data_IF_470984669691
#
_entry.id   IF_470984669691
#
_cell.length_a   1.000
_cell.length_b   1.000
_cell.length_c   1.000
_cell.angle_alpha   90.00
_cell.angle_beta   90.00
_cell.angle_gamma   90.00
#
_symmetry.space_group_name_H-M   'P 1'
#
loop_
_entity.id
_entity.type
_entity.pdbx_description
1 polymer ?
#
# COMPACT_ATOMS: atom_id res chain seq x y z
N UNK A 1 -4.88 -14.16 -22.99
CA UNK A 1 -6.14 -12.96 -22.41
C UNK A 1 -6.48 -12.65 -21.31
N UNK A 2 -6.12 -12.11 -20.65
CA UNK A 2 -6.61 -11.53 -19.10
C UNK A 2 -7.91 -10.47 -19.39
N UNK A 3 -9.10 -11.07 -18.34
CA UNK A 3 -10.06 -9.89 -18.27
C UNK A 3 -11.12 -10.17 -16.89
N UNK A 4 -11.83 -9.16 -16.94
CA UNK A 4 -12.79 -9.21 -15.41
C UNK A 4 -14.26 -10.16 -16.49
N UNK A 5 -14.80 -10.69 -15.57
CA UNK A 5 -15.77 -11.62 -15.35
C UNK A 5 -16.79 -11.26 -14.66
N UNK A 6 -17.90 -10.97 -14.66
CA UNK A 6 -19.18 -10.78 -13.55
C UNK A 6 -20.13 -11.69 -14.21
N UNK A 7 -20.37 -12.81 -13.06
CA UNK A 7 -21.52 -13.45 -13.17
C UNK A 7 -22.91 -12.99 -12.52
N UNK A 8 -23.41 -12.13 -13.03
CA UNK A 8 -24.67 -11.37 -12.51
C UNK A 8 -24.27 -10.48 -11.22
N UNK A 9 -24.82 -10.67 -10.53
CA UNK A 9 -24.75 -9.51 -8.83
C UNK A 9 -23.90 -10.74 -7.42
N UNK A 10 -23.75 -11.76 -7.67
CA UNK A 10 -23.24 -13.55 -7.66
C UNK A 10 -21.77 -13.42 -7.54
N UNK A 11 -21.03 -13.24 -8.06
CA UNK A 11 -19.42 -13.43 -8.22
C UNK A 11 -18.98 -12.18 -9.24
N UNK A 12 -17.88 -12.20 -9.15
CA UNK A 12 -16.68 -11.59 -9.69
C UNK A 12 -15.51 -12.20 -9.91
N UNK A 13 -14.82 -12.48 -11.39
CA UNK A 13 -13.92 -13.27 -11.71
C UNK A 13 -12.98 -12.65 -12.63
N UNK A 14 -11.50 -12.59 -12.31
CA UNK A 14 -10.42 -12.88 -13.11
C UNK A 14 -10.76 -13.78 -13.97
N UNK A 15 -10.20 -13.65 -14.91
CA UNK A 15 -10.60 -15.12 -15.86
C UNK A 15 -8.88 -14.63 -16.67
N UNK A 16 -8.22 -16.14 -16.78
CA UNK A 16 -7.23 -16.02 -18.01
C UNK A 16 -7.16 -16.99 -18.51
N UNK A 17 -7.06 -16.64 -20.20
CA UNK A 17 -7.36 -17.77 -21.06
C UNK A 17 -6.04 -18.20 -21.48
N UNK A 18 -5.89 -19.22 -21.74
CA UNK A 18 -4.42 -19.91 -22.63
C UNK A 18 -4.74 -20.82 -23.35
N UNK A 19 -3.51 -21.07 -24.46
CA UNK A 19 -3.08 -22.24 -24.81
C UNK A 19 -2.06 -22.99 -24.75
N UNK A 20 -2.81 -24.74 -24.72
CA UNK A 20 -1.85 -25.51 -24.30
C UNK A 20 -1.93 -26.86 -24.26
N UNK A 21 -0.71 -27.39 -25.11
CA UNK A 21 -0.77 -28.62 -25.84
C UNK A 21 -1.89 -28.44 -27.06
N UNK A 22 -2.26 -27.50 -27.37
CA UNK A 22 -3.41 -27.27 -29.08
C UNK A 22 -4.30 -26.49 -27.92
N UNK A 23 -4.94 -26.99 -26.68
CA UNK A 23 -6.42 -26.85 -26.12
C UNK A 23 -6.02 -25.34 -25.96
N UNK A 24 -7.48 -25.09 -25.88
CA UNK A 24 -7.64 -23.83 -24.71
C UNK A 24 -8.04 -23.89 -23.41
N UNK A 25 -7.45 -23.67 -22.37
CA UNK A 25 -7.09 -23.95 -21.09
C UNK A 25 -8.02 -21.88 -20.34
N UNK A 26 -8.35 -22.38 -19.51
CA UNK A 26 -8.50 -21.03 -18.62
C UNK A 26 -8.60 -21.54 -16.89
N UNK A 27 -8.14 -19.96 -16.37
CA UNK A 27 -8.07 -19.73 -14.87
C UNK A 27 -8.61 -18.75 -14.52
N UNK A 28 -10.12 -19.08 -13.85
CA UNK A 28 -10.77 -17.97 -12.74
C UNK A 28 -10.46 -18.34 -11.54
N UNK A 29 -10.01 -16.55 -11.26
CA UNK A 29 -9.96 -16.38 -9.83
C UNK A 29 -11.43 -15.54 -9.55
N UNK A 30 -12.13 -15.78 -8.66
CA UNK A 30 -13.21 -15.31 -7.47
C UNK A 30 -12.27 -13.77 -7.10
N UNK A 31 -13.20 -12.92 -7.18
CA UNK A 31 -12.93 -11.68 -7.06
C UNK A 31 -13.96 -11.52 -5.51
N UNK A 32 -13.44 -11.03 -4.07
CA UNK A 32 -14.25 -11.14 -3.30
C UNK A 32 -15.33 -9.43 -3.90
N UNK A 33 -17.03 -9.68 -3.29
CA UNK A 33 -17.54 -8.80 -3.66
C UNK A 33 -17.30 -7.59 -2.45
N UNK A 34 -17.56 -8.12 -1.35
CA UNK A 34 -17.52 -7.27 0.09
C UNK A 34 -15.76 -6.46 -0.08
N UNK A 35 -16.45 -5.10 0.14
CA UNK A 35 -15.27 -4.62 0.65
C UNK A 35 -15.13 -4.31 1.82
N UNK A 36 -13.57 -4.76 2.87
CA UNK A 36 -14.03 -4.42 3.94
C UNK A 36 -13.30 -2.89 4.58
N UNK A 37 -13.87 -2.62 5.92
CA UNK A 37 -13.44 -0.96 6.03
C UNK A 37 -11.99 -1.35 6.34
N UNK A 38 -11.44 -0.08 7.14
CA UNK A 38 -9.90 0.34 7.42
C UNK A 38 -9.94 -0.01 8.66
N UNK A 39 -11.03 -0.12 9.34
CA UNK A 39 -11.12 -0.58 10.71
C UNK A 39 -11.13 -2.21 11.10
N UNK A 40 -11.73 -2.66 9.82
CA UNK A 40 -11.87 -4.42 9.73
C UNK A 40 -10.77 -4.80 9.38
N UNK A 41 -10.12 -4.03 8.57
CA UNK A 41 -8.40 -4.84 8.06
C UNK A 41 -7.45 -4.44 8.97
N UNK A 42 -7.59 -3.52 10.41
CA UNK A 42 -6.94 -3.30 11.31
C UNK A 42 -5.76 -2.09 10.73
N UNK A 43 -6.15 -1.27 9.77
CA UNK A 43 -4.80 -0.63 9.12
C UNK A 43 -4.35 0.73 9.71
N UNK A 44 -3.67 1.40 9.80
CA UNK A 44 -3.00 2.41 11.13
C UNK A 44 -3.85 3.27 11.09
N UNK A 45 -4.35 4.21 12.11
CA UNK A 45 -5.11 5.08 12.06
C UNK A 45 -4.72 6.40 11.43
N UNK A 46 -3.55 6.51 11.43
CA UNK A 46 -2.98 7.79 10.74
C UNK A 46 -3.19 7.79 9.20
N UNK A 47 -3.65 6.41 8.55
CA UNK A 47 -3.75 6.40 7.07
C UNK A 47 -5.37 7.21 6.50
N UNK A 48 -6.17 7.36 7.64
CA UNK A 48 -7.47 8.43 7.54
C UNK A 48 -6.74 10.16 7.44
N UNK A 49 -5.61 10.19 8.40
CA UNK A 49 -5.08 11.76 8.24
C UNK A 49 -4.59 12.33 6.68
N UNK A 50 -4.06 11.19 6.55
CA UNK A 50 -2.98 10.46 5.57
C UNK A 50 -3.67 10.66 4.37
N UNK A 51 -4.67 10.34 3.99
CA UNK A 51 -5.85 10.34 2.56
C UNK A 51 -6.74 11.05 2.46
N UNK A 52 -6.64 12.41 3.60
CA UNK A 52 -7.83 13.38 3.64
C UNK A 52 -6.82 14.88 3.08
N UNK A 53 -5.14 14.42 3.08
CA UNK A 53 -4.33 15.55 2.75
C UNK A 53 -4.93 16.04 1.42
N UNK A 54 -5.10 17.47 0.79
CA UNK A 54 -5.33 17.96 -0.07
C UNK A 54 -4.14 17.34 -1.16
N UNK A 55 -2.86 17.12 -0.94
CA UNK A 55 -2.19 16.33 -2.20
C UNK A 55 -1.19 15.43 -1.35
N UNK A 56 -0.76 14.95 -2.55
CA UNK A 56 0.32 13.89 -2.12
C UNK A 56 0.44 12.24 -2.14
N UNK A 57 1.63 11.88 -2.33
CA UNK A 57 1.70 10.30 -2.67
C UNK A 57 1.69 9.47 -1.45
N UNK A 58 0.38 8.44 -1.50
CA UNK A 58 0.46 7.35 -0.61
C UNK A 58 0.78 5.91 -1.15
N UNK A 59 2.03 5.23 -0.59
CA UNK A 59 2.35 3.91 -1.50
C UNK A 59 1.91 3.13 -0.43
N UNK A 60 1.20 2.08 -1.17
CA UNK A 60 0.97 0.53 -0.38
C UNK A 60 1.42 -0.37 -1.00
N UNK A 61 2.45 -0.81 -0.25
CA UNK A 61 3.33 -1.96 -1.07
C UNK A 61 3.91 -3.02 0.01
N UNK A 62 4.34 -4.69 -0.71
CA UNK A 62 4.15 -5.89 -0.12
C UNK A 62 4.03 -6.50 -1.76
N UNK A 63 4.71 -7.69 -0.77
CA UNK A 63 4.52 -9.29 -2.40
C UNK A 63 3.27 -8.96 -2.54
N UNK A 64 3.17 -10.06 -4.25
CA UNK A 64 1.98 -10.50 -4.29
C UNK A 64 0.78 -11.01 -3.50
N UNK A 65 -0.25 -10.87 -3.16
CA UNK A 65 -1.27 -11.69 -2.54
C UNK A 65 -0.83 -11.27 -0.57
N UNK A 66 -0.29 -9.69 -0.89
CA UNK A 66 -0.18 -8.90 0.75
C UNK A 66 -1.61 -8.38 1.26
N UNK A 67 -2.63 -8.10 -0.07
CA UNK A 67 -4.09 -7.53 0.08
C UNK A 67 -3.72 -6.08 -0.17
N UNK A 68 -3.12 -5.90 -1.00
CA UNK A 68 -2.52 -4.31 -0.82
C UNK A 68 -4.23 -3.96 -2.29
N UNK A 69 -4.28 -4.47 -2.88
CA UNK A 69 -5.65 -3.81 -3.68
C UNK A 69 -7.13 -3.89 -2.63
N UNK A 70 -6.89 -4.38 -1.27
CA UNK A 70 -8.23 -4.69 -0.54
C UNK A 70 -7.61 -3.26 0.34
N UNK A 71 -6.71 -3.11 1.07
CA UNK A 71 -6.18 -2.26 1.75
C UNK A 71 -6.67 -0.63 0.50
N UNK A 72 -5.97 -0.50 -0.10
CA UNK A 72 -6.30 0.57 -1.41
C UNK A 72 -8.02 0.83 -1.65
N UNK A 73 -8.74 -0.31 -1.87
CA UNK A 73 -10.25 -0.62 -2.16
C UNK A 73 -11.11 -0.05 -0.76
N UNK A 74 -10.87 -0.14 0.61
CA UNK A 74 -11.15 0.21 1.59
C UNK A 74 -10.87 2.06 2.21
N UNK A 75 -9.67 2.69 1.45
CA UNK A 75 -9.84 3.46 1.81
C UNK A 75 -9.83 4.83 0.67
N UNK A 76 -10.31 4.27 -0.67
CA UNK A 76 -11.30 4.46 -1.69
C UNK A 76 -12.64 4.60 -1.54
N UNK A 77 -13.03 3.43 -0.84
CA UNK A 77 -14.44 3.67 -0.42
C UNK A 77 -14.70 4.69 0.83
N UNK A 78 -13.67 4.69 1.62
CA UNK A 78 -14.19 5.71 3.06
C UNK A 78 -13.94 7.16 2.20
N UNK A 79 -13.23 7.22 1.67
CA UNK A 79 -13.22 8.63 0.69
C UNK A 79 -14.42 9.13 -0.39
N UNK A 80 -14.87 8.12 -0.91
CA UNK A 80 -16.26 7.72 -1.81
C UNK A 80 -16.92 8.25 -0.60
N UNK A 81 -17.42 7.61 0.62
CA UNK A 81 -18.29 7.38 1.42
C UNK A 81 -18.58 8.88 2.25
N UNK A 82 -17.07 9.40 2.45
CA UNK A 82 -17.29 10.58 3.35
C UNK A 82 -17.16 11.87 3.13
N UNK A 83 -16.89 11.79 1.86
CA UNK A 83 -15.58 13.33 0.73
C UNK A 83 -16.38 13.35 -0.42
N UNK A 84 -16.61 14.77 -1.01
CA UNK A 84 -16.96 15.16 -2.00
C UNK A 84 -15.96 15.26 -3.26
N UNK A 85 -15.32 14.45 -3.83
CA UNK A 85 -14.10 13.92 -4.63
C UNK A 85 -14.58 13.50 -5.73
N UNK A 86 -13.63 14.14 -6.54
CA UNK A 86 -13.82 13.38 -8.26
C UNK A 86 -12.31 12.49 -7.90
N UNK A 87 -12.74 11.17 -8.24
CA UNK A 87 -11.69 9.98 -7.52
C UNK A 87 -11.63 9.32 -8.89
N UNK A 88 -10.35 9.33 -9.89
CA UNK A 88 -10.16 8.38 -10.81
C UNK A 88 -8.94 6.96 -10.09
N UNK A 89 -9.37 5.95 -10.39
CA UNK A 89 -8.72 4.81 -10.50
C UNK A 89 -8.12 4.00 -11.63
N UNK A 90 -6.98 3.74 -11.79
CA UNK A 90 -6.28 3.32 -13.00
C UNK A 90 -5.72 1.52 -12.85
N UNK A 91 -6.29 0.72 -12.67
CA UNK A 91 -6.15 -0.53 -12.90
C UNK A 91 -5.71 -1.71 -14.11
N UNK A 92 -4.89 -3.08 -13.31
CA UNK A 92 -4.68 -3.68 -14.35
C UNK A 92 -5.18 -5.23 -13.94
N UNK A 93 -6.25 -5.83 -13.93
CA UNK A 93 -7.99 -5.59 -14.03
C UNK A 93 -7.66 -4.60 -12.57
N UNK A 94 -9.59 -3.96 -13.03
CA UNK A 94 -10.60 -3.60 -12.00
C UNK A 94 -10.69 -4.80 -10.75
N UNK A 95 -10.04 -4.89 -9.46
CA UNK A 95 -10.34 -6.10 -8.59
C UNK A 95 -11.97 -5.43 -7.85
N UNK A 96 -11.93 -4.18 -7.59
CA UNK A 96 -13.24 -3.70 -6.71
C UNK A 96 -13.89 -2.94 -7.35
N UNK A 97 -15.59 -2.88 -7.57
CA UNK A 97 -15.98 -2.51 -7.73
C UNK A 97 -16.43 -0.91 -6.92
N UNK A 98 -16.56 0.72 -7.42
CA UNK A 98 -16.69 1.76 -6.27
C UNK A 98 -17.74 2.11 -7.22
N UNK A 99 -19.36 2.26 -6.49
CA UNK A 99 -20.36 2.82 -7.22
C UNK A 99 -20.18 4.79 -7.05
N UNK A 100 -20.60 5.42 -7.47
CA UNK A 100 -20.63 7.02 -6.88
C UNK A 100 -21.49 6.56 -5.53
N UNK A 101 -20.65 7.06 -4.53
CA UNK A 101 -21.54 7.51 -3.02
C UNK A 101 -21.45 9.19 -3.08
N UNK A 102 -20.93 9.83 -2.36
CA UNK A 102 -20.63 10.87 -2.11
C UNK A 102 -19.55 11.90 -2.68
N UNK A 103 -18.70 11.15 -3.35
CA UNK A 103 -17.44 11.70 -4.31
C UNK A 103 -18.07 10.69 -5.82
N UNK A 104 -17.62 11.24 -6.75
CA UNK A 104 -17.95 10.46 -8.29
C UNK A 104 -16.44 9.51 -8.05
N UNK A 105 -16.74 8.10 -9.08
CA UNK A 105 -15.48 7.46 -8.42
C UNK A 105 -15.82 6.75 -10.39
N UNK A 106 -14.64 7.24 -11.30
CA UNK A 106 -14.27 6.75 -12.55
C UNK A 106 -13.44 5.82 -12.32
N UNK A 107 -13.58 4.33 -13.10
CA UNK A 107 -12.69 3.27 -12.15
C UNK A 107 -12.15 2.82 -14.10
N UNK A 108 -10.72 2.84 -14.56
CA UNK A 108 -10.07 2.86 -16.16
C UNK A 108 -9.44 1.59 -15.54
N UNK A 109 -9.65 0.44 -16.63
CA UNK A 109 -8.80 -0.92 -16.91
C UNK A 109 -7.90 -0.84 -17.90
N UNK A 110 -7.07 -0.78 -18.01
CA UNK A 110 -5.47 -0.80 -18.98
C UNK A 110 -5.81 -1.92 -19.87
N UNK A 111 -5.93 -1.51 -21.11
CA UNK A 111 -5.98 -2.60 -21.73
C UNK A 111 -7.59 -2.93 -22.70
N UNK A 112 -8.12 -2.33 -21.62
CA UNK A 112 -9.40 -2.42 -22.22
C UNK A 112 -10.23 -0.87 -22.15
N UNK A 113 -10.10 0.23 -21.46
CA UNK A 113 -10.33 1.64 -21.64
C UNK A 113 -8.98 2.78 -21.66
N UNK A 114 -7.58 1.74 -21.25
CA UNK A 114 -6.95 2.86 -21.59
C UNK A 114 -5.79 1.95 -22.29
N UNK A 115 -4.82 2.92 -22.54
CA UNK A 115 -3.49 1.94 -23.33
C UNK A 115 -2.36 1.54 -22.02
N UNK A 116 -2.28 2.52 -20.98
CA UNK A 116 -0.79 2.62 -20.35
C UNK A 116 -1.32 3.45 -19.28
N UNK A 117 -0.74 2.55 -17.96
CA UNK A 117 -0.87 3.43 -16.75
C UNK A 117 0.11 4.91 -17.32
N UNK A 118 0.62 5.13 -17.26
CA UNK A 118 1.54 6.57 -17.62
C UNK A 118 0.64 7.62 -18.89
N UNK A 119 -0.06 6.55 -19.38
CA UNK A 119 -1.42 7.73 -20.73
C UNK A 119 -2.40 8.11 -19.65
N UNK A 120 -2.57 7.09 -19.20
CA UNK A 120 -3.87 7.16 -18.60
C UNK A 120 -3.60 8.72 -17.33
N UNK A 121 -2.89 8.37 -16.44
CA UNK A 121 -2.42 9.10 -15.59
C UNK A 121 -2.26 10.96 -16.39
N UNK A 122 -1.56 10.73 -17.09
CA UNK A 122 -1.42 12.52 -17.94
C UNK A 122 -2.87 12.59 -18.36
N UNK A 123 -3.71 11.72 -18.61
CA UNK A 123 -5.15 11.77 -19.37
C UNK A 123 -6.17 12.75 -18.06
N UNK A 124 -6.10 11.56 -17.08
CA UNK A 124 -6.66 12.20 -15.70
C UNK A 124 -6.46 13.59 -14.88
N UNK A 125 -5.10 14.31 -15.03
CA UNK A 125 -4.77 15.04 -15.16
C UNK A 125 -5.29 16.43 -15.63
N UNK A 126 -6.69 16.29 -16.58
CA UNK A 126 -7.06 17.11 -17.50
C UNK A 126 -8.38 16.83 -17.07
N UNK A 127 -9.06 16.18 -16.28
CA UNK A 127 -9.88 15.65 -15.67
C UNK A 127 -10.85 16.33 -14.24
N UNK A 128 -9.43 17.06 -13.86
CA UNK A 128 -9.79 17.77 -12.29
C UNK A 128 -10.34 16.60 -11.68
N UNK A 129 -9.35 15.44 -11.01
CA UNK A 129 -9.46 14.49 -10.08
C UNK A 129 -8.62 15.23 -8.92
N UNK A 130 -9.26 14.86 -7.74
CA UNK A 130 -8.88 15.20 -6.55
C UNK A 130 -8.03 14.05 -6.21
N UNK A 131 -8.22 12.87 -6.34
CA UNK A 131 -7.65 11.71 -6.19
C UNK A 131 -7.44 10.49 -7.50
N UNK A 132 -6.05 10.55 -7.76
CA UNK A 132 -5.51 9.23 -8.31
C UNK A 132 -5.45 7.79 -7.87
N UNK A 133 -5.81 6.67 -8.07
CA UNK A 133 -5.18 5.49 -7.64
C UNK A 133 -4.63 4.57 -9.31
N UNK A 134 -3.49 4.76 -8.95
CA UNK A 134 -2.74 3.77 -10.01
C UNK A 134 -2.44 2.52 -9.45
N UNK A 135 -2.71 1.20 -9.74
CA UNK A 135 -2.76 0.31 -9.53
C UNK A 135 -1.51 -0.42 -9.56
N UNK A 136 -0.35 -0.50 -10.06
CA UNK A 136 0.77 -1.00 -9.98
C UNK A 136 1.61 0.35 -11.02
N UNK A 137 3.07 0.04 -9.88
CA UNK A 137 3.92 1.20 -10.22
C UNK A 137 4.75 0.68 -10.59
N UNK A 138 5.41 -0.03 -12.12
CA UNK A 138 6.48 -0.94 -12.57
C UNK A 138 7.23 -0.16 -13.51
N UNK A 139 6.98 1.00 -13.79
CA UNK A 139 8.12 1.36 -14.96
C UNK A 139 8.53 3.01 -14.72
N UNK A 140 9.49 3.45 -15.52
CA UNK A 140 9.78 4.68 -15.22
C UNK A 140 8.57 6.00 -15.72
N UNK A 141 8.16 5.72 -16.40
CA UNK A 141 7.09 6.79 -17.52
C UNK A 141 5.87 7.02 -16.12
N UNK A 142 5.47 5.64 -15.79
CA UNK A 142 4.32 5.53 -14.63
C UNK A 142 4.61 6.28 -13.44
N UNK A 143 5.86 5.62 -13.18
CA UNK A 143 6.24 6.52 -11.67
C UNK A 143 6.67 7.70 -11.85
N UNK A 144 7.23 8.61 -13.22
CA UNK A 144 7.17 10.06 -12.90
C UNK A 144 5.92 10.63 -13.04
N UNK A 145 4.76 10.10 -13.61
CA UNK A 145 3.70 10.72 -14.01
C UNK A 145 3.04 10.82 -12.96
N UNK A 146 3.29 9.83 -11.73
CA UNK A 146 2.23 9.91 -10.63
C UNK A 146 3.28 10.86 -9.38
N UNK A 147 4.19 10.55 -9.63
CA UNK A 147 4.96 11.77 -8.61
C UNK A 147 4.50 13.10 -9.02
N UNK A 148 4.65 13.49 -10.28
CA UNK A 148 4.20 14.75 -11.22
C UNK A 148 3.01 15.15 -10.77
N UNK A 149 1.63 14.13 -10.76
CA UNK A 149 0.50 14.15 -10.42
C UNK A 149 0.42 14.42 -8.85
N UNK A 150 1.11 14.09 -8.16
CA UNK A 150 1.21 14.38 -6.32
C UNK A 150 1.78 15.99 -6.18
N UNK A 151 3.10 16.44 -7.16
CA UNK A 151 3.35 17.24 -6.93
C UNK A 151 2.55 18.75 -7.38
N UNK A 152 1.81 18.52 -8.35
CA UNK A 152 0.68 19.28 -8.76
C UNK A 152 -0.71 19.14 -8.34
N UNK A 153 -0.95 18.89 -7.09
CA UNK A 153 -1.74 18.97 -6.34
C UNK A 153 -2.96 17.96 -6.40
N UNK A 154 -2.75 16.62 -6.54
CA UNK A 154 -3.40 15.29 -6.38
C UNK A 154 -3.02 14.55 -5.18
N UNK A 155 -4.15 13.59 -4.64
CA UNK A 155 -3.35 12.83 -3.79
C UNK A 155 -3.33 11.45 -4.79
N UNK A 156 -2.01 10.82 -4.91
CA UNK A 156 -1.79 10.13 -5.48
C UNK A 156 -1.61 8.82 -4.60
N UNK A 157 -2.21 7.32 -4.93
CA UNK A 157 -2.11 6.05 -4.12
C UNK A 157 -1.34 5.45 -5.44
N UNK A 158 -0.35 4.50 -5.36
CA UNK A 158 0.30 3.63 -5.90
C UNK A 158 0.77 2.76 -5.10
N UNK A 159 1.35 1.60 -6.28
CA UNK A 159 1.53 0.48 -5.32
C UNK A 159 3.12 -0.15 -6.09
N UNK A 160 3.82 -1.06 -4.94
CA UNK A 160 4.93 -1.52 -5.52
C UNK A 160 4.89 -3.14 -4.96
N UNK A 161 5.93 -3.73 -5.28
CA UNK A 161 6.09 -5.28 -4.73
C UNK A 161 6.94 -5.14 -4.09
N UNK A 162 7.50 -3.92 -3.20
CA UNK A 162 8.80 -3.65 -2.36
C UNK A 162 8.49 -4.15 -0.75
N UNK A 163 9.15 -4.38 0.01
CA UNK A 163 9.06 -4.63 1.58
C UNK A 163 9.99 -3.53 2.37
N UNK A 164 8.92 -2.74 2.97
CA UNK A 164 9.57 -1.63 4.11
C UNK A 164 9.30 -0.90 3.30
N UNK A 165 9.71 0.18 3.99
CA UNK A 165 9.22 1.85 3.39
C UNK A 165 11.01 2.44 2.89
N UNK A 166 11.77 2.13 3.76
CA UNK A 166 13.07 2.24 2.91
C UNK A 166 13.53 1.59 1.51
N UNK A 167 13.02 0.02 1.65
CA UNK A 167 13.08 -0.42 0.05
C UNK A 167 12.30 0.14 -0.70
N UNK A 168 11.13 0.85 -0.29
CA UNK A 168 10.53 1.40 -1.21
C UNK A 168 11.05 2.14 -2.16
N UNK A 169 11.15 3.59 -0.94
CA UNK A 169 11.59 4.84 -1.55
C UNK A 169 13.04 4.56 -2.48
N UNK A 170 13.91 3.47 -2.27
CA UNK A 170 15.22 3.07 -2.92
C UNK A 170 14.96 2.29 -4.43
N UNK A 171 13.80 1.77 -4.26
CA UNK A 171 13.37 0.91 -5.74
C UNK A 171 12.68 2.22 -6.25
N UNK A 172 11.87 3.66 -6.14
CA UNK A 172 11.48 4.30 -6.50
C UNK A 172 12.72 4.98 -7.59
N UNK A 173 13.61 5.37 -6.69
CA UNK A 173 15.00 5.80 -7.70
C UNK A 173 15.61 5.34 -8.44
N UNK A 174 16.09 4.07 -7.73
CA UNK A 174 16.67 3.10 -8.95
C UNK A 174 16.22 3.06 -9.90
N UNK A 175 14.76 2.88 -10.49
CA UNK A 175 14.26 3.14 -11.76
C UNK A 175 14.95 3.56 -12.84
N UNK A 176 15.34 5.30 -12.30
CA UNK A 176 15.81 6.14 -13.18
C UNK A 176 17.01 6.11 -13.20
N UNK A 177 17.58 6.87 -14.74
CA UNK A 177 18.67 6.98 -14.47
C UNK A 177 19.79 7.59 -13.83
N UNK A 178 20.55 7.22 -13.50
CA UNK A 178 21.64 7.84 -12.34
C UNK A 178 22.11 9.27 -12.49
N UNK A 179 21.48 10.04 -13.71
CA UNK A 179 21.94 11.48 -13.67
C UNK A 179 20.72 12.00 -13.24
N UNK A 180 19.74 11.26 -13.20
CA UNK A 180 18.26 12.02 -13.24
C UNK A 180 17.82 11.87 -11.35
N UNK A 181 18.42 10.68 -11.22
CA UNK A 181 18.38 10.39 -9.37
C UNK A 181 18.25 11.19 -8.03
N UNK A 182 19.03 12.14 -8.73
CA UNK A 182 19.33 13.68 -7.64
C UNK A 182 17.96 14.10 -7.61
N UNK A 183 17.26 14.35 -9.11
CA UNK A 183 16.48 15.26 -9.28
C UNK A 183 14.93 14.34 -8.59
N UNK A 184 15.22 13.11 -9.05
CA UNK A 184 13.86 12.06 -8.65
C UNK A 184 13.92 12.12 -6.82
N UNK A 185 14.71 12.33 -6.45
CA UNK A 185 15.03 12.17 -4.44
C UNK A 185 14.64 13.82 -3.93
N UNK A 186 14.72 14.95 -4.75
CA UNK A 186 14.04 15.86 -4.70
C UNK A 186 12.42 16.06 -4.74
N UNK A 187 12.46 15.26 -6.02
CA UNK A 187 10.31 15.49 -5.92
C UNK A 187 10.51 14.72 -4.62
N UNK A 188 10.36 13.54 -4.90
CA UNK A 188 10.02 12.07 -3.93
C UNK A 188 9.95 13.14 -2.75
N UNK A 189 10.63 13.39 -2.32
CA UNK A 189 11.19 13.88 -1.26
C UNK A 189 9.49 15.28 -0.40
N UNK A 190 9.51 15.48 -1.83
CA UNK A 190 8.30 16.76 -1.49
C UNK A 190 6.84 16.30 -1.82
N UNK A 191 6.99 14.97 -2.49
CA UNK A 191 5.23 15.14 -2.91
C UNK A 191 4.93 13.46 -2.37
N UNK A 192 5.95 12.72 -1.68
CA UNK A 192 5.35 11.22 -0.77
C UNK A 192 5.15 11.50 0.76
N UNK A 193 3.86 11.33 1.02
CA UNK A 193 3.20 11.70 2.44
C UNK A 193 3.65 10.56 3.06
N UNK A 194 3.33 9.70 2.69
CA UNK A 194 3.41 7.93 3.52
C UNK A 194 3.64 6.38 3.14
N UNK A 195 4.08 5.32 3.42
CA UNK A 195 4.26 4.42 2.88
C UNK A 195 3.62 3.48 3.45
N UNK A 196 2.95 2.39 3.49
CA UNK A 196 2.23 1.20 4.19
C UNK A 196 2.51 0.21 3.40
N UNK A 197 3.53 -0.92 4.23
CA UNK A 197 4.15 -1.76 3.64
C UNK A 197 3.75 -2.77 4.54
N UNK A 198 2.65 -3.84 3.60
CA UNK A 198 1.99 -4.90 4.57
C UNK A 198 2.48 -6.10 4.14
N UNK A 199 1.94 -7.36 4.93
CA UNK A 199 2.23 -8.91 5.02
C UNK A 199 0.87 -9.65 5.55
N UNK A 200 0.62 -9.97 4.85
CA UNK A 200 -0.59 -11.34 5.37
C UNK A 200 -0.30 -12.70 5.93
N UNK A 201 -0.91 -12.64 7.06
CA UNK A 201 -0.45 -13.69 8.10
C UNK A 201 -2.02 -14.66 8.41
N UNK A 202 -1.73 -16.11 8.35
CA UNK A 202 -3.11 -16.69 8.69
C UNK A 202 -2.78 -16.58 10.34
N UNK A 203 -4.47 -16.40 10.72
CA UNK A 203 -5.06 -16.50 12.04
C UNK A 203 -5.04 -17.59 12.58
N UNK A 204 -4.47 -17.79 13.95
CA UNK A 204 -5.08 -19.20 14.99
C UNK A 204 -6.11 -19.49 14.70
N UNK A 205 -7.73 -18.52 14.87
CA UNK A 205 -8.59 -18.97 14.83
C UNK A 205 -9.04 -18.66 13.20
N UNK A 206 -8.49 -19.05 12.07
CA UNK A 206 -8.46 -19.09 10.52
C UNK A 206 -9.17 -17.70 10.21
N UNK A 207 -9.04 -17.71 8.62
CA UNK A 207 -8.88 -16.46 7.96
C UNK A 207 -7.42 -16.08 8.32
N UNK A 208 -7.35 -14.51 7.74
CA UNK A 208 -6.07 -14.03 7.68
C UNK A 208 -6.20 -12.54 8.34
N UNK A 209 -5.04 -12.09 8.64
CA UNK A 209 -4.75 -10.76 9.23
C UNK A 209 -3.43 -9.96 8.05
N UNK A 210 -3.70 -8.68 8.14
CA UNK A 210 -2.41 -8.03 7.90
C UNK A 210 -1.65 -7.52 9.05
N UNK A 211 -0.32 -7.28 8.66
CA UNK A 211 0.23 -6.69 9.51
C UNK A 211 1.41 -5.75 8.73
N UNK A 212 1.09 -4.49 9.44
CA UNK A 212 2.02 -3.27 8.63
C UNK A 212 3.09 -2.32 9.42
N UNK A 213 3.93 -2.30 8.24
CA UNK A 213 4.93 -1.46 8.43
C UNK A 213 4.20 0.50 7.96
N UNK A 214 4.57 0.87 8.72
CA UNK A 214 3.90 2.68 8.65
C UNK A 214 5.04 3.56 8.81
N UNK A 215 5.32 4.39 7.44
CA UNK A 215 5.78 5.36 7.65
C UNK A 215 5.06 6.63 7.30
N UNK A 216 5.05 7.67 8.57
CA UNK A 216 4.62 8.94 7.72
C UNK A 216 5.64 9.78 7.60
N UNK A 217 6.32 10.84 6.42
CA UNK A 217 7.13 11.39 5.37
C UNK A 217 7.16 12.60 6.35
N UNK A 218 7.52 12.82 7.61
CA UNK A 218 8.22 14.35 8.44
C UNK A 218 8.89 15.19 6.97
N UNK A 219 9.12 16.24 7.89
CA UNK A 219 10.36 17.25 7.01
C UNK A 219 11.69 16.39 7.28
N UNK A 220 11.84 15.88 8.97
CA UNK A 220 13.35 15.24 9.02
C UNK A 220 13.44 13.72 7.93
N UNK A 221 12.35 13.20 7.49
CA UNK A 221 12.47 11.96 6.48
C UNK A 221 12.81 12.77 5.21
N UNK A 222 11.62 13.61 4.86
CA UNK A 222 11.73 13.81 3.84
C UNK A 222 13.25 14.45 3.20
N UNK A 223 14.18 15.02 4.39
CA UNK A 223 15.45 15.54 4.07
C UNK A 223 16.58 14.14 4.38
N UNK A 224 16.06 13.03 4.63
CA UNK A 224 16.49 12.04 4.64
C UNK A 224 17.37 11.37 2.93
N UNK A 225 15.80 11.28 2.31
CA UNK A 225 15.28 10.84 1.04
C UNK A 225 16.11 11.85 0.17
N UNK A 226 16.44 13.16 0.41
CA UNK A 226 16.64 14.24 -0.43
C UNK A 226 18.09 14.23 -0.27
N UNK A 227 18.67 13.77 0.90
CA UNK A 227 20.11 13.28 0.91
C UNK A 227 20.72 12.27 0.99
N UNK A 228 19.94 11.14 0.25
CA UNK A 228 20.27 9.80 -0.02
C UNK A 228 20.78 9.08 1.46
N UNK A 229 19.96 9.09 2.24
CA UNK A 229 20.47 8.40 3.43
C UNK A 229 19.14 7.87 4.07
N UNK A 230 18.99 7.11 3.11
CA UNK A 230 17.01 6.39 3.41
C UNK A 230 16.99 5.26 4.29
N UNK A 231 19.34 4.78 4.74
CA UNK A 231 19.06 4.10 5.85
C UNK A 231 18.75 3.98 7.02
N UNK A 232 18.58 5.44 7.42
CA UNK A 232 18.20 6.15 8.77
C UNK A 232 16.55 6.21 8.56
N UNK A 233 15.71 5.65 7.92
CA UNK A 233 14.64 5.65 7.61
C UNK A 233 13.78 4.83 9.14
N UNK A 234 14.34 3.32 9.14
CA UNK A 234 13.87 2.48 9.68
C UNK A 234 13.88 3.09 11.44
N UNK A 235 14.80 3.63 11.87
CA UNK A 235 15.36 4.46 12.88
C UNK A 235 14.80 5.50 13.64
N UNK A 236 14.26 6.69 12.26
CA UNK A 236 13.17 7.39 12.40
C UNK A 236 11.60 6.89 12.30
N UNK A 237 10.93 5.96 12.10
CA UNK A 237 9.95 5.08 12.27
C UNK A 237 9.79 4.53 13.95
N UNK A 238 11.00 3.70 13.89
CA UNK A 238 11.39 3.44 15.94
C UNK A 238 10.87 4.37 16.69
N UNK A 239 11.31 5.96 16.28
CA UNK A 239 10.76 6.61 16.69
C UNK A 239 9.92 7.35 17.15
N UNK A 240 9.34 7.39 15.54
CA UNK A 240 7.65 8.40 15.30
C UNK A 240 6.82 7.73 15.66
N UNK A 241 6.98 6.73 16.92
CA UNK A 241 5.11 6.05 17.24
C UNK A 241 4.25 7.35 17.63
N UNK A 242 4.19 8.26 17.95
CA UNK A 242 3.62 9.49 18.48
C UNK A 242 2.83 9.85 17.30
N UNK A 243 3.69 9.58 16.12
CA UNK A 243 2.91 10.09 14.72
C UNK A 243 2.54 8.50 13.96
N UNK A 244 2.15 8.12 14.89
CA UNK A 244 1.28 6.79 13.79
C UNK A 244 2.50 5.89 12.84
N UNK A 245 3.76 6.05 13.03
CA UNK A 245 4.79 5.24 12.65
C UNK A 245 4.97 4.13 13.69
N UNK A 246 5.15 3.08 12.90
CA UNK A 246 5.40 1.32 13.38
C UNK A 246 6.12 0.36 12.45
N UNK A 247 7.25 -0.08 13.10
CA UNK A 247 7.86 -0.80 12.38
C UNK A 247 7.17 -1.98 11.92
N UNK A 248 7.34 -3.47 10.93
CA UNK A 248 6.73 -4.27 10.49
C UNK A 248 7.10 -5.55 11.74
N UNK A 249 8.28 -5.33 12.33
CA UNK A 249 8.62 -6.33 13.41
C UNK A 249 7.91 -6.02 14.63
N UNK A 250 7.52 -5.17 14.90
CA UNK A 250 7.11 -4.52 16.23
C UNK A 250 5.13 -4.67 15.99
N UNK A 251 5.13 -4.53 15.17
CA UNK A 251 3.28 -4.98 14.50
C UNK A 251 2.90 -6.55 14.75
N UNK A 252 4.21 -7.15 13.99
CA UNK A 252 4.15 -8.83 14.11
C UNK A 252 4.40 -9.46 15.71
N UNK A 253 5.36 -8.89 16.24
CA UNK A 253 5.32 -9.29 17.94
C UNK A 253 3.60 -8.48 18.72
N UNK A 254 3.19 -7.68 18.42
CA UNK A 254 2.11 -7.70 19.02
C UNK A 254 0.95 -8.17 18.58
N UNK A 255 1.03 -8.86 17.27
CA UNK A 255 0.05 -9.90 16.88
C UNK A 255 0.27 -11.13 17.54
N UNK A 256 1.32 -11.41 17.70
CA UNK A 256 1.99 -12.55 18.45
C UNK A 256 1.58 -12.75 19.92
N UNK A 257 1.79 -11.81 20.73
CA UNK A 257 1.69 -11.56 21.82
C UNK A 257 -0.06 -11.47 21.86
N UNK A 258 -1.03 -10.65 21.38
CA UNK A 258 -2.53 -11.18 21.67
C UNK A 258 -2.44 -12.43 20.95
N UNK A 259 -1.90 -13.59 20.61
CA UNK A 259 -2.27 -14.72 20.44
C UNK A 259 -3.56 -14.74 18.91
N UNK A 260 -3.23 -13.85 17.96
CA UNK A 260 -3.86 -13.67 16.67
C UNK A 260 -2.93 -14.67 15.55
N UNK A 261 -1.86 -14.53 15.94
CA UNK A 261 -1.16 -15.12 15.11
C UNK A 261 -0.07 -16.00 15.52
N UNK A 262 0.69 -17.70 14.73
CA UNK A 262 1.84 -18.31 15.53
C UNK A 262 3.03 -17.58 15.99
N UNK A 263 4.02 -18.10 16.64
CA UNK A 263 5.11 -17.29 16.42
C UNK A 263 6.16 -17.55 15.50
N UNK A 264 5.74 -19.29 14.79
CA UNK A 264 6.43 -19.45 13.40
C UNK A 264 5.45 -18.48 12.36
N UNK A 265 4.68 -18.14 12.18
CA UNK A 265 4.26 -17.58 11.20
C UNK A 265 4.79 -15.64 11.42
N UNK A 266 5.26 -15.34 12.69
CA UNK A 266 5.38 -14.11 12.85
C UNK A 266 6.72 -14.10 12.34
N UNK A 267 7.61 -14.84 12.89
CA UNK A 267 9.03 -15.04 12.50
C UNK A 267 9.34 -15.31 11.18
N UNK A 268 8.81 -16.23 10.14
CA UNK A 268 8.48 -16.16 9.10
C UNK A 268 8.47 -14.95 8.17
N UNK A 269 7.72 -13.90 8.53
CA UNK A 269 7.15 -12.71 7.84
C UNK A 269 8.53 -11.39 8.43
N UNK A 270 9.03 -11.23 9.48
CA UNK A 270 9.58 -10.42 10.13
C UNK A 270 11.02 -9.70 9.22
N UNK A 271 11.44 -8.77 9.02
CA UNK A 271 12.68 -8.22 8.46
C UNK A 271 13.51 -9.01 8.92
N UNK A 272 13.88 -8.53 10.68
CA UNK A 272 14.49 -9.07 11.02
C UNK A 272 14.34 -10.39 12.70
N UNK A 273 14.31 -11.73 11.51
CA UNK A 273 13.57 -12.84 12.37
C UNK A 273 14.48 -13.22 13.66
N UNK A 274 15.82 -13.00 13.84
CA UNK A 274 16.23 -13.12 14.94
C UNK A 274 16.29 -12.17 16.22
N UNK A 275 15.98 -10.87 15.61
CA UNK A 275 15.89 -9.45 16.41
C UNK A 275 14.72 -10.27 17.14
N UNK A 276 13.43 -10.64 16.58
CA UNK A 276 12.03 -10.38 16.91
C UNK A 276 12.22 -12.00 17.73
N UNK A 277 12.55 -13.12 16.97
CA UNK A 277 12.90 -14.04 18.35
C UNK A 277 13.34 -13.67 19.41
N UNK A 278 14.39 -13.46 19.63
CA UNK A 278 14.53 -12.70 20.68
C UNK A 278 14.17 -12.05 21.65
N UNK A 279 13.57 -10.55 21.18
CA UNK A 279 12.37 -10.27 21.57
C UNK A 279 11.19 -10.73 22.61
N UNK A 280 10.88 -12.14 21.58
CA UNK A 280 9.41 -13.12 21.62
C UNK A 280 10.17 -13.57 22.93
N UNK A 281 11.35 -14.52 23.06
CA UNK A 281 11.77 -14.77 23.87
C UNK A 281 12.06 -14.01 25.54
N UNK A 282 12.41 -13.09 25.52
CA UNK A 282 12.77 -12.25 26.35
C UNK A 282 11.42 -12.10 27.21
N UNK A 283 10.12 -11.79 26.53
CA UNK A 283 8.70 -11.72 27.02
C UNK A 283 8.56 -12.95 27.38
N UNK A 284 8.46 -14.04 26.81
CA UNK A 284 8.24 -15.52 27.60
C UNK A 284 8.70 -15.87 28.61
N UNK A 285 10.58 -15.78 28.75
CA UNK A 285 10.81 -15.61 29.94
C UNK A 285 10.82 -14.53 31.29
N UNK A 286 10.02 -13.54 30.99
CA UNK A 286 9.68 -12.58 32.22
C UNK A 286 11.22 -11.56 32.49
N UNK A 287 11.73 -11.70 30.84
CA UNK A 287 12.87 -10.88 31.45
C UNK A 287 12.91 -9.48 30.68
N UNK A 288 12.19 -8.77 31.13
CA UNK A 288 11.78 -7.24 30.84
C UNK A 288 11.39 -6.73 29.60
N UNK A 289 10.83 -6.92 28.61
CA UNK A 289 10.89 -5.18 27.63
C UNK A 289 10.27 -4.35 28.55
N UNK A 290 10.66 -3.61 28.91
CA UNK A 290 10.40 -1.73 29.44
C UNK A 290 9.26 -1.82 28.38
N UNK A 291 7.84 -2.17 28.58
CA UNK A 291 6.80 -1.16 28.08
C UNK A 291 7.07 0.40 28.18
N UNK A 292 7.49 1.04 27.52
CA UNK A 292 7.34 2.72 27.72
C UNK A 292 5.87 3.09 27.52
N UNK A 293 5.68 2.66 28.68
CA UNK A 293 4.08 2.96 29.36
C UNK A 293 4.22 4.55 29.00
N UNK A 294 3.78 4.89 27.78
CA UNK A 294 3.15 6.45 27.30
C UNK A 294 2.25 6.36 26.69
N UNK A 295 1.26 5.62 26.35
CA UNK A 295 0.02 5.66 26.07
C UNK A 295 -1.28 5.77 26.84
N UNK A 296 -0.90 5.92 28.24
CA UNK A 296 -1.90 6.90 29.13
C UNK A 296 -1.83 8.07 29.38
N UNK A 297 -1.87 9.40 28.54
CA UNK A 297 -2.74 10.43 29.12
C UNK A 297 -3.42 11.42 27.92
#
# INVERSE_FOLDING_TARGET
TDFGFAFGDKARFRVSVFKQKGNTGMVLRQIPNEKLTMEQLGTPPVMKELIQRPRGMILVTGPTGSGKSTTLASCIDWLNTNIDHHIITIEDPIEFYHEHKKSTVNQREVGVDVMSFADAIRGALRQDPDVILVGEMRDLETIEAAITAAETGHVVFGTLHTTGAQGTVNRIIDVFPTNQQEQIRTQLSTSIIGILSQQLLPRITGGRIAAYEMLVVTPAIANLIRENKTFRINSSIQTGHKLGMQLLDDHLFRLWKDQIVTKADAIGKANMPDQLEDKMRRWETGLGVEETDEDEE
#
